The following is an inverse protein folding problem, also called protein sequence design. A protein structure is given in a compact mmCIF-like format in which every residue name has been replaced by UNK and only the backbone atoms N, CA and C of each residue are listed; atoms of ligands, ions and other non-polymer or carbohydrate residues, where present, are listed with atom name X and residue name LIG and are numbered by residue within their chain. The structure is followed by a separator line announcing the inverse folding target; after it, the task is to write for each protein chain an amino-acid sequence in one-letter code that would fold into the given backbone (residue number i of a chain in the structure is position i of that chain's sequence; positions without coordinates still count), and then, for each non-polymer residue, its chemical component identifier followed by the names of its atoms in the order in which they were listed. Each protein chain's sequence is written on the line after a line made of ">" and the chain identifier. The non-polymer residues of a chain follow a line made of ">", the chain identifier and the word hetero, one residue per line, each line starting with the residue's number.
data_IF_477880229959
#
_entry.id   IF_477880229959
#
_cell.length_a   1.000
_cell.length_b   1.000
_cell.length_c   1.000
_cell.angle_alpha   90.00
_cell.angle_beta   90.00
_cell.angle_gamma   90.00
#
_symmetry.space_group_name_H-M   'P 1'
#
loop_
_entity.id
_entity.type
_entity.pdbx_description
1 polymer ?
#
# COMPACT_ATOMS: atom_id res chain seq x y z
N UNK A 1 -26.51 36.15 -12.14
CA UNK A 1 -25.05 34.34 -12.53
C UNK A 1 -24.73 33.88 -11.49
N UNK A 2 -25.68 32.41 -10.70
CA UNK A 2 -24.77 32.04 -9.70
C UNK A 2 -24.84 30.93 -9.82
N UNK A 3 -23.41 30.48 -9.87
CA UNK A 3 -22.74 29.15 -10.65
C UNK A 3 -23.07 28.12 -9.21
N UNK A 4 -23.68 27.03 -9.24
CA UNK A 4 -24.21 27.08 -7.82
C UNK A 4 -23.60 25.31 -8.50
N UNK A 5 -22.66 25.06 -7.62
CA UNK A 5 -21.24 23.82 -7.72
C UNK A 5 -23.00 22.57 -7.18
N UNK A 6 -22.37 22.10 -8.20
CA UNK A 6 -23.52 20.11 -7.68
C UNK A 6 -23.20 19.25 -7.24
N UNK A 7 -22.23 19.75 -6.33
CA UNK A 7 -21.92 19.33 -4.90
C UNK A 7 -22.40 19.05 -3.61
N UNK A 8 -23.51 20.32 -3.55
CA UNK A 8 -23.93 20.84 -2.09
C UNK A 8 -25.46 20.03 -2.63
N UNK A 9 -25.88 19.91 -3.38
CA UNK A 9 -27.26 19.59 -3.41
C UNK A 9 -27.29 17.86 -3.22
N UNK A 10 -26.46 17.24 -2.88
CA UNK A 10 -26.18 15.55 -2.77
C UNK A 10 -26.98 14.87 -1.36
N UNK A 11 -26.99 15.91 -0.27
CA UNK A 11 -27.15 15.80 0.93
C UNK A 11 -28.29 15.73 1.28
N UNK A 12 -29.88 15.90 0.79
CA UNK A 12 -31.08 16.20 1.45
C UNK A 12 -31.73 15.51 1.26
N UNK A 13 -31.72 14.26 0.82
CA UNK A 13 -32.72 13.11 0.70
C UNK A 13 -32.57 11.52 1.03
N UNK A 14 -31.65 11.49 1.45
CA UNK A 14 -31.12 10.18 2.26
C UNK A 14 -32.37 10.08 3.82
N UNK A 15 -33.06 9.35 3.81
CA UNK A 15 -33.55 8.50 4.98
C UNK A 15 -32.52 7.98 6.05
N UNK A 16 -32.49 7.59 6.94
CA UNK A 16 -31.58 7.83 7.97
C UNK A 16 -31.95 6.16 8.57
N UNK A 17 -31.67 5.09 7.72
CA UNK A 17 -32.13 4.03 8.47
C UNK A 17 -30.70 2.75 8.45
N UNK A 18 -29.48 3.37 7.44
CA UNK A 18 -27.91 2.65 7.54
C UNK A 18 -27.07 3.97 7.31
N UNK A 19 -26.07 3.94 8.11
CA UNK A 19 -24.60 5.29 7.49
C UNK A 19 -24.40 4.40 5.98
N UNK A 20 -24.26 4.79 4.73
CA UNK A 20 -23.65 4.44 3.89
C UNK A 20 -22.18 3.32 4.29
N UNK A 21 -22.55 1.90 4.02
CA UNK A 21 -20.97 0.83 4.11
C UNK A 21 -19.79 1.59 4.00
N UNK A 22 -18.67 2.19 4.11
CA UNK A 22 -17.65 2.79 3.61
C UNK A 22 -16.16 2.50 4.76
N UNK A 23 -15.24 2.26 3.64
CA UNK A 23 -14.27 1.26 4.02
C UNK A 23 -12.42 2.94 3.87
N UNK A 24 -12.07 2.98 4.26
CA UNK A 24 -10.49 3.97 3.80
C UNK A 24 -9.35 2.89 4.36
N UNK A 25 -8.50 2.12 3.52
CA UNK A 25 -7.52 1.82 2.79
C UNK A 25 -6.10 2.41 3.08
N UNK A 26 -5.32 2.41 3.33
CA UNK A 26 -4.09 2.59 3.66
C UNK A 26 -2.84 1.69 3.25
N UNK A 27 -2.25 1.78 2.32
CA UNK A 27 -1.02 0.87 2.13
C UNK A 27 0.38 1.53 2.75
N UNK A 28 1.22 1.53 3.04
CA UNK A 28 2.49 1.92 3.53
C UNK A 28 3.50 0.81 2.96
N UNK A 29 4.11 1.19 1.73
CA UNK A 29 4.63 0.52 0.85
C UNK A 29 6.54 1.05 1.14
N UNK A 30 7.37 0.17 1.46
CA UNK A 30 8.56 0.49 1.80
C UNK A 30 9.63 -0.54 0.45
N UNK A 31 9.51 -1.81 0.70
CA UNK A 31 10.43 -2.69 0.22
C UNK A 31 10.70 -2.18 -1.41
N UNK A 32 9.70 -1.93 -2.01
CA UNK A 32 10.53 -0.49 -3.57
C UNK A 32 10.00 0.43 -3.75
N UNK A 33 10.02 1.03 -4.30
CA UNK A 33 10.13 2.29 -4.90
C UNK A 33 8.83 2.54 -6.02
N UNK A 34 8.02 3.16 -6.16
CA UNK A 34 7.14 3.24 -7.35
C UNK A 34 7.24 4.54 -8.10
N UNK A 35 8.93 4.29 -8.78
CA UNK A 35 9.49 5.34 -9.17
C UNK A 35 8.91 6.12 -10.74
N UNK A 36 7.66 5.54 -11.14
CA UNK A 36 7.60 5.89 -12.49
C UNK A 36 5.75 6.40 -12.42
N UNK A 37 4.92 6.85 -13.09
CA UNK A 37 4.20 6.71 -13.25
C UNK A 37 3.04 5.74 -14.01
N UNK A 38 4.04 5.27 -14.81
CA UNK A 38 3.26 3.92 -15.47
C UNK A 38 3.39 3.17 -14.38
N UNK A 39 4.12 2.89 -13.80
CA UNK A 39 4.08 1.43 -12.18
C UNK A 39 3.42 2.03 -11.34
N UNK A 40 3.46 3.41 -11.00
CA UNK A 40 2.55 3.77 -10.01
C UNK A 40 0.87 3.12 -10.39
N UNK A 41 0.68 3.65 -11.68
CA UNK A 41 -0.90 3.28 -12.65
C UNK A 41 -1.23 1.52 -12.44
N UNK A 42 0.12 1.04 -12.78
CA UNK A 42 0.28 -0.44 -12.97
C UNK A 42 -0.36 -1.30 -11.17
N UNK A 43 0.23 -0.48 -10.14
CA UNK A 43 0.13 -1.05 -8.81
C UNK A 43 -1.28 -0.32 -8.76
N UNK A 44 -2.23 0.66 -8.69
CA UNK A 44 -3.22 0.38 -8.29
C UNK A 44 -4.72 0.07 -9.40
N UNK A 45 -4.05 -0.29 -10.54
CA UNK A 45 -4.99 -0.71 -11.57
C UNK A 45 -5.09 -2.46 -10.56
N UNK A 46 -3.84 -2.86 -10.19
CA UNK A 46 -3.99 -4.62 -9.69
C UNK A 46 -4.51 -4.25 -7.97
N UNK A 47 -4.39 -3.44 -7.61
CA UNK A 47 -5.26 -3.01 -6.29
C UNK A 47 -6.84 -3.24 -6.48
N UNK A 48 -7.44 -2.36 -7.68
CA UNK A 48 -8.29 -2.67 -8.03
C UNK A 48 -9.15 -3.42 -8.50
N UNK A 49 -8.12 -4.34 -9.77
CA UNK A 49 -8.77 -5.46 -10.09
C UNK A 49 -9.08 -6.60 -8.67
N UNK A 50 -8.72 -6.28 -7.82
CA UNK A 50 -8.82 -7.21 -6.53
C UNK A 50 -10.03 -6.43 -5.26
N UNK A 51 -9.94 -5.17 -5.33
CA UNK A 51 -11.06 -4.92 -4.59
C UNK A 51 -12.66 -4.65 -4.85
N UNK A 52 -12.24 -4.02 -6.29
CA UNK A 52 -13.72 -3.56 -6.63
C UNK A 52 -14.65 -4.78 -6.80
N UNK A 53 -14.27 -6.02 -7.27
CA UNK A 53 -14.87 -7.62 -7.51
C UNK A 53 -15.45 -7.64 -5.64
N UNK A 54 -14.62 -7.36 -4.66
CA UNK A 54 -15.26 -7.44 -3.66
C UNK A 54 -16.27 -6.60 -2.49
N UNK A 55 -15.94 -5.47 -2.97
CA UNK A 55 -16.40 -4.19 -2.55
C UNK A 55 -17.89 -3.52 -2.80
N UNK A 56 -17.69 -3.52 -4.18
CA UNK A 56 -19.10 -3.10 -5.33
C UNK A 56 -19.91 -3.58 -5.09
N UNK A 57 -20.02 -5.59 -4.88
CA UNK A 57 -21.49 -6.01 -5.18
C UNK A 57 -22.05 -6.33 -3.35
N UNK A 58 -21.37 -5.62 -2.61
CA UNK A 58 -21.79 -5.28 -1.39
C UNK A 58 -22.28 -4.10 -1.09
N UNK A 59 -21.91 -2.83 -1.99
CA UNK A 59 -22.60 -1.50 -1.81
C UNK A 59 -21.43 -0.82 -1.14
N UNK A 60 -20.40 -1.17 -0.81
CA UNK A 60 -19.39 -0.53 0.47
C UNK A 60 -18.65 0.43 -0.98
N UNK A 61 -18.87 1.56 -0.38
CA UNK A 61 -17.88 2.92 -0.81
C UNK A 61 -16.84 2.77 -0.15
N UNK A 62 -15.46 3.01 -1.10
CA UNK A 62 -14.03 3.15 -0.60
C UNK A 62 -12.76 4.13 -1.13
N UNK A 63 -11.94 4.66 -0.44
CA UNK A 63 -10.92 5.71 -0.22
C UNK A 63 -9.57 4.55 -0.42
N UNK A 64 -8.84 5.07 -1.35
CA UNK A 64 -7.34 3.72 -1.50
C UNK A 64 -5.84 5.08 -1.23
N UNK A 65 -5.13 4.80 -0.24
CA UNK A 65 -3.92 5.58 0.07
C UNK A 65 -2.54 4.55 -0.20
N UNK A 66 -2.11 5.29 -1.18
CA UNK A 66 -0.45 4.40 -0.82
C UNK A 66 0.50 5.42 -0.42
N UNK A 67 1.33 4.71 0.61
CA UNK A 67 2.32 5.69 1.49
C UNK A 67 3.61 5.10 1.36
N UNK A 68 4.53 6.05 0.46
CA UNK A 68 5.87 5.42 0.50
C UNK A 68 6.56 5.71 1.66
N UNK A 69 7.74 4.67 2.40
CA UNK A 69 8.62 5.81 2.95
C UNK A 69 9.95 5.23 2.55
N UNK A 70 11.34 5.45 3.52
CA UNK A 70 12.44 5.33 3.40
C UNK A 70 12.82 3.87 3.68
N UNK A 71 13.12 3.18 2.27
CA UNK A 71 13.66 1.63 2.90
C UNK A 71 14.89 2.08 3.84
N UNK A 72 15.90 3.18 3.82
CA UNK A 72 16.79 2.94 4.76
C UNK A 72 16.38 2.93 6.33
N UNK A 73 15.14 3.38 6.63
CA UNK A 73 14.70 3.49 8.24
C UNK A 73 13.86 2.37 8.13
N UNK A 74 13.81 1.55 7.77
CA UNK A 74 13.24 0.01 7.81
C UNK A 74 14.53 -0.83 8.27
N UNK A 75 13.71 -1.89 9.12
CA UNK A 75 14.54 -3.02 9.91
C UNK A 75 13.54 -4.42 9.86
N UNK A 76 14.38 -5.20 9.67
CA UNK A 76 13.43 -6.98 9.79
C UNK A 76 14.22 -7.28 10.83
N UNK A 77 13.69 -7.57 11.94
CA UNK A 77 14.37 -8.28 13.05
C UNK A 77 16.27 -7.50 13.87
N UNK A 78 15.89 -6.16 13.49
CA UNK A 78 17.17 -5.10 12.84
C UNK A 78 18.14 -5.22 11.99
N UNK A 79 17.89 -6.11 11.06
CA UNK A 79 18.69 -6.35 10.03
C UNK A 79 18.31 -5.23 9.16
N UNK A 80 18.93 -4.37 8.29
CA UNK A 80 18.71 -4.21 6.57
C UNK A 80 18.40 -5.41 6.02
N UNK A 81 17.21 -5.07 5.43
CA UNK A 81 16.82 -6.05 4.42
C UNK A 81 17.53 -6.08 3.36
N UNK A 82 18.00 -7.57 2.89
CA UNK A 82 18.72 -7.63 1.40
C UNK A 82 18.63 -6.81 0.28
N UNK A 83 19.42 -6.12 -0.37
CA UNK A 83 19.24 -5.70 -1.80
C UNK A 83 18.19 -6.23 -2.85
N UNK A 84 17.04 -5.19 -3.20
CA UNK A 84 16.16 -5.70 -4.41
C UNK A 84 17.21 -6.53 -5.52
N UNK A 85 16.43 -7.50 -5.47
CA UNK A 85 16.88 -8.57 -6.52
C UNK A 85 18.80 -10.00 -6.17
N UNK A 86 19.04 -9.32 -5.19
CA UNK A 86 19.73 -9.68 -4.63
C UNK A 86 19.60 -11.35 -4.35
N UNK A 87 20.89 -12.07 -4.26
CA UNK A 87 20.54 -13.41 -4.00
C UNK A 87 20.39 -13.95 -2.60
N UNK A 88 20.32 -12.63 -1.78
CA UNK A 88 19.93 -12.98 -0.61
C UNK A 88 18.50 -12.97 -0.50
N UNK A 89 17.76 -11.67 -1.01
CA UNK A 89 16.52 -11.02 -1.14
C UNK A 89 15.84 -13.48 -1.85
N UNK A 90 16.20 -13.32 -2.73
CA UNK A 90 15.66 -14.34 -3.13
C UNK A 90 15.58 -15.76 -2.49
N UNK A 91 16.66 -16.01 -1.28
CA UNK A 91 16.62 -17.13 -0.60
C UNK A 91 16.13 -16.62 1.05
N UNK A 92 15.77 -15.25 1.32
CA UNK A 92 14.81 -14.95 2.61
C UNK A 92 13.45 -14.93 1.93
N UNK A 93 13.29 -15.01 0.17
CA UNK A 93 11.85 -15.32 -0.41
C UNK A 93 11.57 -16.72 -0.39
N UNK A 94 12.46 -17.61 -1.26
CA UNK A 94 11.99 -18.93 -0.67
C UNK A 94 12.28 -20.04 0.67
N UNK A 95 12.82 -19.02 1.42
CA UNK A 95 12.53 -19.77 3.51
C UNK A 95 11.35 -19.21 3.60
N UNK A 96 11.07 -17.80 3.15
CA UNK A 96 9.80 -17.41 3.51
C UNK A 96 9.78 -17.04 4.91
N UNK A 97 11.31 -16.53 5.38
CA UNK A 97 12.07 -15.99 6.80
C UNK A 97 13.61 -15.38 6.93
N UNK A 98 13.66 -14.67 7.66
CA UNK A 98 14.66 -14.10 7.49
C UNK A 98 16.07 -15.49 7.87
N UNK A 99 17.33 -15.37 6.71
CA UNK A 99 18.41 -16.10 6.55
C UNK A 99 19.60 -15.62 7.00
N UNK A 100 20.50 -16.51 7.24
CA UNK A 100 22.13 -15.93 7.23
C UNK A 100 22.11 -14.61 7.73
N UNK A 101 21.43 -14.43 8.87
CA UNK A 101 21.29 -13.24 9.91
C UNK A 101 22.75 -13.11 10.68
N UNK A 102 23.50 -14.08 10.88
CA UNK A 102 25.06 -13.30 11.35
C UNK A 102 25.81 -12.49 9.98
N UNK A 103 25.42 -13.16 9.15
CA UNK A 103 26.42 -13.20 7.36
C UNK A 103 25.98 -11.08 7.62
N UNK A 104 24.93 -11.04 7.36
CA UNK A 104 24.34 -9.83 7.35
C UNK A 104 23.99 -8.46 8.05
N UNK A 105 23.95 -9.20 9.71
CA UNK A 105 24.67 -8.29 11.11
C UNK A 105 26.38 -7.83 10.54
N UNK A 106 27.12 -8.85 10.59
CA UNK A 106 28.63 -8.66 10.29
C UNK A 106 28.63 -7.42 8.94
N UNK A 107 27.93 -7.37 7.77
CA UNK A 107 27.76 -6.78 6.87
C UNK A 107 26.75 -5.31 6.82
N UNK A 108 26.38 -4.99 8.05
CA UNK A 108 25.59 -3.46 8.13
C UNK A 108 26.98 -2.61 9.08
N UNK A 109 26.31 -1.85 8.08
CA UNK A 109 27.86 -0.43 8.45
C UNK A 109 27.59 -0.13 9.87
N UNK A 110 28.12 -0.73 10.48
CA UNK A 110 28.55 -0.36 12.30
C UNK A 110 29.34 0.98 12.52
N UNK A 111 28.58 1.42 13.19
CA UNK A 111 29.62 3.21 13.58
C UNK A 111 30.68 2.39 14.56
#
# INVERSE_FOLDING_TARGET
>A
MSTSSSWAQRTSTREEENPPALTTLSIYHIARALDSQEIQNFFFKAVDDILRPILNPKGVEWELGIYEASRHLWRVNGLIAPPTGSDMEKKWFKANAVTDEEELLKAQPHP
#
